data_IF_598025676698
#
_entry.id   IF_598025676698
#
_cell.length_a   1.000
_cell.length_b   1.000
_cell.length_c   1.000
_cell.angle_alpha   90.00
_cell.angle_beta   90.00
_cell.angle_gamma   90.00
#
_symmetry.space_group_name_H-M   'P 1'
#
loop_
_entity.id
_entity.type
_entity.pdbx_description
1 polymer ?
#
# COMPACT_ATOMS: atom_id res chain seq x y z
N UNK A 1 78.02 -26.36 19.69
CA UNK A 1 77.69 -24.83 19.26
C UNK A 1 76.93 -24.78 18.04
N UNK A 2 75.63 -24.79 18.39
CA UNK A 2 74.62 -24.65 17.08
C UNK A 2 74.19 -22.95 16.92
N UNK A 3 74.15 -22.43 16.10
CA UNK A 3 74.02 -21.38 15.96
C UNK A 3 72.21 -20.54 16.24
N UNK A 4 72.03 -19.74 16.35
CA UNK A 4 70.29 -19.43 16.28
C UNK A 4 69.38 -19.68 15.32
N UNK A 5 68.41 -20.15 15.55
CA UNK A 5 67.50 -19.93 13.96
C UNK A 5 66.92 -18.46 13.79
N UNK A 6 66.62 -17.89 12.62
CA UNK A 6 66.37 -16.68 12.37
C UNK A 6 64.90 -16.13 13.26
N UNK A 7 64.75 -15.26 13.51
CA UNK A 7 63.35 -14.69 14.05
C UNK A 7 62.28 -14.35 12.57
N UNK A 8 61.18 -14.61 12.81
CA UNK A 8 60.81 -14.12 11.67
C UNK A 8 59.89 -12.74 11.78
N UNK A 9 60.39 -11.92 10.73
CA UNK A 9 60.19 -10.51 11.53
C UNK A 9 58.97 -10.40 10.94
N UNK A 10 57.93 -9.13 11.75
CA UNK A 10 56.85 -9.14 11.57
C UNK A 10 56.27 -8.48 10.08
N UNK A 11 55.12 -9.59 9.23
CA UNK A 11 54.61 -9.61 7.94
C UNK A 11 54.06 -8.05 7.71
N UNK A 12 54.67 -7.19 6.92
CA UNK A 12 54.73 -6.13 6.26
C UNK A 12 53.17 -6.08 5.82
N UNK A 13 52.47 -5.80 6.31
CA UNK A 13 50.84 -5.91 5.57
C UNK A 13 50.90 -4.55 4.70
N UNK A 14 50.48 -5.04 3.56
CA UNK A 14 50.87 -3.83 2.23
C UNK A 14 49.86 -2.80 2.42
N UNK A 15 50.18 -1.54 2.46
CA UNK A 15 49.13 -0.30 2.74
C UNK A 15 48.24 -0.51 1.76
N UNK A 16 48.35 -1.20 0.56
CA UNK A 16 47.35 -1.43 -0.39
C UNK A 16 46.22 -2.00 -0.16
N UNK A 17 46.12 -3.06 0.59
CA UNK A 17 45.46 -4.43 1.07
C UNK A 17 44.44 -3.42 2.57
N UNK A 18 44.94 -2.49 2.74
CA UNK A 18 44.59 -1.62 3.87
C UNK A 18 43.31 -0.46 3.44
N UNK A 19 44.47 -0.06 2.06
CA UNK A 19 43.34 1.43 1.27
C UNK A 19 41.86 0.07 0.55
N UNK A 20 42.18 -1.08 -0.09
CA UNK A 20 40.88 -1.48 -0.50
C UNK A 20 39.66 -1.92 0.18
N UNK A 21 40.50 -2.71 1.71
CA UNK A 21 39.50 -3.00 2.76
C UNK A 21 38.54 -1.54 3.21
N UNK A 22 39.52 -0.12 3.44
CA UNK A 22 38.55 0.71 3.38
C UNK A 22 37.60 1.01 2.65
N UNK A 23 37.77 1.20 1.17
CA UNK A 23 37.04 1.92 0.07
C UNK A 23 36.04 0.47 -0.10
N UNK A 24 36.05 -0.95 0.53
CA UNK A 24 34.98 -1.92 0.53
C UNK A 24 34.09 -1.54 1.29
N UNK A 25 34.56 -1.19 2.67
CA UNK A 25 33.76 -0.98 3.59
C UNK A 25 32.72 0.42 3.26
N UNK A 26 33.74 1.94 2.98
CA UNK A 26 32.93 2.74 2.17
C UNK A 26 31.83 2.25 1.67
N UNK A 27 32.07 1.48 0.43
CA UNK A 27 31.06 1.32 -0.34
C UNK A 27 30.02 0.24 0.03
N UNK A 28 29.98 -0.77 1.46
CA UNK A 28 28.96 -1.33 1.66
C UNK A 28 28.29 -0.59 2.29
N UNK A 29 28.99 0.58 3.46
CA UNK A 29 28.08 1.52 4.21
C UNK A 29 27.09 2.55 3.48
N UNK A 30 27.41 2.72 1.80
CA UNK A 30 27.06 3.88 1.11
C UNK A 30 26.08 3.14 0.51
N UNK A 31 26.13 1.57 0.33
CA UNK A 31 25.01 0.82 -0.50
C UNK A 31 24.02 -0.05 0.60
N UNK A 32 24.31 0.27 1.84
CA UNK A 32 23.49 -0.31 3.16
C UNK A 32 22.83 1.16 3.50
N UNK A 33 23.32 2.22 3.26
CA UNK A 33 22.43 3.58 3.57
C UNK A 33 21.76 3.95 2.31
N UNK A 34 21.69 3.60 0.98
CA UNK A 34 20.97 3.44 0.07
C UNK A 34 19.49 2.78 0.12
N UNK A 35 20.39 1.25 0.42
CA UNK A 35 18.84 0.47 0.94
C UNK A 35 17.85 1.05 2.28
N UNK A 36 19.19 1.07 2.96
CA UNK A 36 17.90 1.78 4.06
C UNK A 36 16.96 3.03 3.82
N UNK A 37 17.64 4.22 2.70
CA UNK A 37 16.83 5.37 2.76
C UNK A 37 15.88 4.73 1.62
N UNK A 38 16.19 3.73 0.68
CA UNK A 38 14.68 3.29 -0.18
C UNK A 38 13.84 2.99 0.94
N UNK A 39 13.98 2.00 1.89
CA UNK A 39 12.45 1.21 2.69
C UNK A 39 12.20 2.84 3.49
N UNK A 40 12.49 3.93 3.50
CA UNK A 40 11.75 5.05 4.22
C UNK A 40 10.71 5.51 3.47
N UNK A 41 9.86 4.46 4.28
CA UNK A 41 8.09 4.25 3.55
C UNK A 41 7.71 5.61 3.40
N UNK A 42 7.88 6.64 2.12
CA UNK A 42 7.04 7.78 2.17
C UNK A 42 5.96 8.19 2.85
N UNK A 43 5.59 8.95 3.52
CA UNK A 43 4.43 9.25 4.23
C UNK A 43 3.12 8.76 3.66
N UNK A 44 1.97 7.96 3.58
CA UNK A 44 0.97 7.79 2.69
C UNK A 44 -0.38 8.98 2.97
N UNK A 45 0.50 10.31 2.70
CA UNK A 45 -0.32 11.36 2.62
C UNK A 45 -0.60 11.68 1.41
N UNK A 46 -1.86 12.57 1.03
CA UNK A 46 -2.07 13.06 -0.44
C UNK A 46 -0.75 13.91 -1.29
N UNK A 47 -0.91 13.23 -2.45
CA UNK A 47 -0.10 13.88 -3.43
C UNK A 47 1.17 13.02 -3.73
N UNK A 48 1.49 11.73 -2.49
CA UNK A 48 2.14 10.64 -2.47
C UNK A 48 1.93 9.41 -3.52
N UNK A 49 2.86 8.50 -4.08
CA UNK A 49 2.17 7.18 -4.45
C UNK A 49 1.95 6.26 -3.37
N UNK A 50 0.81 5.06 -3.44
CA UNK A 50 0.38 4.76 -2.45
C UNK A 50 1.21 3.28 -2.14
N UNK A 51 1.76 3.07 -1.23
CA UNK A 51 2.72 2.17 -1.09
C UNK A 51 1.95 0.47 -1.69
N UNK A 52 2.93 0.11 -1.91
CA UNK A 52 2.36 -1.18 -2.89
C UNK A 52 2.61 -2.31 -1.68
N UNK A 53 1.23 -3.26 -1.56
CA UNK A 53 0.84 -4.19 -0.39
C UNK A 53 -0.03 -5.48 -1.55
N UNK A 54 0.62 -6.45 -0.75
CA UNK A 54 0.01 -7.81 -1.48
C UNK A 54 -0.88 -8.32 -0.13
N UNK A 55 -2.02 -8.62 -0.01
CA UNK A 55 -3.14 -9.42 0.84
C UNK A 55 -3.94 -10.55 0.56
N UNK A 56 -4.36 -10.98 0.95
CA UNK A 56 -5.66 -12.39 0.62
C UNK A 56 -6.97 -11.82 0.98
N UNK A 57 -7.49 -12.30 0.21
CA UNK A 57 -8.64 -11.68 -0.10
C UNK A 57 -9.94 -13.42 1.07
N UNK A 58 -11.01 -12.95 1.65
CA UNK A 58 -11.90 -13.65 2.72
C UNK A 58 -11.95 -14.74 1.88
N UNK A 59 -12.05 -15.01 0.45
CA UNK A 59 -12.10 -15.58 -0.16
C UNK A 59 -11.04 -16.79 -0.44
N UNK A 60 -9.87 -16.42 0.15
CA UNK A 60 -8.01 -17.19 -0.31
C UNK A 60 -7.80 -16.67 -1.49
N UNK A 61 -8.56 -15.80 -2.30
CA UNK A 61 -7.80 -15.29 -3.43
C UNK A 61 -6.55 -13.99 -3.46
N UNK A 62 -4.95 -13.54 -3.97
CA UNK A 62 -4.46 -13.34 -3.19
C UNK A 62 -4.51 -12.45 -4.39
N UNK A 63 -5.00 -10.65 -3.69
CA UNK A 63 -4.57 -9.55 -4.70
C UNK A 63 -3.28 -8.54 -4.04
N UNK A 64 -2.97 -7.97 -4.99
CA UNK A 64 -1.81 -7.19 -4.86
C UNK A 64 -2.42 -5.67 -5.30
N UNK A 65 -2.19 -4.46 -4.88
CA UNK A 65 -2.91 -3.46 -5.12
C UNK A 65 -2.30 -2.98 -6.39
N UNK A 66 -1.48 -3.27 -7.01
CA UNK A 66 -0.75 -2.38 -7.95
C UNK A 66 -1.54 -3.10 -9.36
N UNK A 67 -1.91 -4.55 -8.98
CA UNK A 67 -2.69 -5.02 -10.44
C UNK A 67 -4.26 -4.14 -10.32
N UNK A 68 -4.59 -3.37 -9.74
CA UNK A 68 -5.55 -2.47 -9.92
C UNK A 68 -5.32 -0.88 -10.67
N UNK A 69 -3.80 -0.86 -10.98
CA UNK A 69 -3.71 0.07 -11.80
C UNK A 69 -4.70 0.43 -13.07
N UNK A 70 -5.06 2.02 -13.00
CA UNK A 70 -5.94 2.33 -14.55
C UNK A 70 -7.01 2.58 -13.42
N UNK A 71 -7.37 1.85 -12.46
CA UNK A 71 -8.59 1.96 -11.28
C UNK A 71 -8.46 3.12 -10.22
N UNK A 72 -9.35 3.91 -9.92
CA UNK A 72 -9.34 4.59 -8.54
C UNK A 72 -10.45 3.46 -7.57
N UNK A 73 -9.43 3.65 -6.24
CA UNK A 73 -9.29 2.47 -5.03
C UNK A 73 -9.95 2.96 -4.39
N UNK A 74 -10.40 2.88 -3.46
CA UNK A 74 -10.77 2.81 -1.74
C UNK A 74 -10.05 2.10 -0.96
N UNK A 75 -9.09 2.15 -0.59
CA UNK A 75 -9.29 2.14 0.45
C UNK A 75 -9.23 2.00 2.09
N UNK A 76 -9.95 0.89 2.29
CA UNK A 76 -10.78 1.13 3.70
C UNK A 76 -9.92 0.19 4.74
N UNK A 77 -9.68 0.83 5.74
CA UNK A 77 -8.42 0.17 7.41
C UNK A 77 -9.77 -0.41 8.16
N UNK A 78 -9.68 -1.12 8.45
CA UNK A 78 -11.10 -1.29 9.65
C UNK A 78 -10.91 -2.83 10.43
N UNK A 79 -11.96 -2.92 11.17
CA UNK A 79 -12.23 -3.99 11.85
C UNK A 79 -13.75 -3.98 12.22
N UNK A 80 -13.97 -5.50 12.57
CA UNK A 80 -15.48 -5.72 13.16
C UNK A 80 -16.01 -4.99 14.33
N UNK A 81 -14.73 -5.17 15.27
CA UNK A 81 -15.00 -4.53 16.88
C UNK A 81 -15.07 -2.90 16.88
N UNK A 82 -14.75 -2.41 15.51
CA UNK A 82 -14.84 -0.73 15.50
C UNK A 82 -16.27 -0.80 14.97
N UNK A 83 -17.08 0.15 16.52
CA UNK A 83 -18.13 0.61 15.71
C UNK A 83 -18.43 1.93 15.11
N UNK A 84 -17.79 3.28 14.98
CA UNK A 84 -17.48 3.67 13.81
C UNK A 84 -17.10 2.92 12.30
N UNK A 85 -16.66 2.18 12.37
CA UNK A 85 -16.64 1.37 11.10
C UNK A 85 -18.11 0.35 10.44
N UNK A 86 -18.99 -0.11 11.78
CA UNK A 86 -19.89 -0.38 11.85
C UNK A 86 -21.05 0.86 10.94
N UNK A 87 -21.17 1.60 11.63
CA UNK A 87 -21.77 3.44 10.98
C UNK A 87 -21.51 3.55 9.73
N UNK A 88 -20.39 3.07 9.16
CA UNK A 88 -19.41 3.57 7.86
C UNK A 88 -20.27 2.54 6.99
N UNK A 89 -20.02 1.45 7.50
CA UNK A 89 -20.17 0.25 6.25
C UNK A 89 -21.48 -0.02 5.10
N UNK A 90 -22.57 0.34 5.38
CA UNK A 90 -23.40 0.74 4.93
C UNK A 90 -23.44 1.64 3.60
N UNK A 91 -23.13 3.12 3.66
CA UNK A 91 -23.25 4.13 3.35
C UNK A 91 -21.39 3.94 1.96
N UNK A 92 -20.49 3.34 2.13
CA UNK A 92 -19.45 2.41 1.46
C UNK A 92 -20.45 1.24 0.25
N UNK A 93 -20.65 0.69 1.27
CA UNK A 93 -21.32 -0.33 -0.24
C UNK A 93 -22.23 0.40 -1.02
N UNK A 94 -23.45 1.15 -0.23
CA UNK A 94 -24.02 2.14 -1.72
C UNK A 94 -22.90 2.93 -2.79
N UNK A 95 -22.12 3.19 -1.79
CA UNK A 95 -21.02 4.30 -2.80
C UNK A 95 -20.58 3.28 -3.99
N UNK A 96 -20.22 2.02 -3.41
CA UNK A 96 -20.02 0.73 -4.61
C UNK A 96 -20.72 0.62 -5.01
N UNK A 97 -21.83 -0.06 -4.87
CA UNK A 97 -22.71 -0.21 -5.96
C UNK A 97 -22.94 0.24 -7.20
N UNK A 98 -23.44 1.96 -6.54
CA UNK A 98 -23.83 3.46 -7.31
C UNK A 98 -22.92 3.39 -8.67
N UNK A 99 -21.51 3.36 -8.07
CA UNK A 99 -20.49 3.34 -8.90
C UNK A 99 -20.53 1.98 -9.97
N UNK A 100 -20.28 1.24 -9.58
CA UNK A 100 -20.15 -0.21 -10.01
C UNK A 100 -21.26 -0.72 -11.36
N UNK A 101 -22.59 -0.24 -11.07
CA UNK A 101 -23.64 -0.47 -11.96
C UNK A 101 -23.57 0.62 -12.75
N UNK A 102 -22.80 1.29 -12.89
CA UNK A 102 -23.10 2.84 -13.83
C UNK A 102 -21.46 2.32 -15.22
N UNK A 103 -21.00 3.21 -16.16
CA UNK A 103 -20.42 3.13 -17.32
C UNK A 103 -18.99 3.38 -16.94
N UNK A 104 -18.83 3.81 -15.35
CA UNK A 104 -17.94 4.17 -14.52
C UNK A 104 -16.85 3.03 -13.91
N UNK A 105 -17.80 1.65 -13.80
CA UNK A 105 -17.52 0.74 -12.64
C UNK A 105 -16.90 -0.50 -12.79
N UNK A 106 -16.11 -0.42 -14.46
CA UNK A 106 -14.61 -0.97 -14.41
C UNK A 106 -13.35 -0.32 -14.19
N UNK A 107 -13.31 0.48 -13.48
CA UNK A 107 -12.75 1.80 -13.46
C UNK A 107 -12.38 2.53 -11.86
N UNK A 108 -13.46 1.41 -10.98
CA UNK A 108 -13.55 1.83 -9.69
C UNK A 108 -13.48 0.24 -8.76
N UNK A 109 -12.72 0.46 -7.40
CA UNK A 109 -12.55 -0.69 -6.55
C UNK A 109 -12.61 0.06 -5.53
N UNK A 110 -13.31 -0.62 -4.10
CA UNK A 110 -13.04 -0.82 -2.81
C UNK A 110 -12.52 -1.89 -2.74
N UNK A 111 -11.21 -1.71 -1.35
CA UNK A 111 -10.48 -3.06 -1.15
C UNK A 111 -10.74 -2.56 0.35
N UNK A 112 -11.51 -3.30 1.45
CA UNK A 112 -11.90 -3.24 2.49
C UNK A 112 -10.73 -4.24 3.25
N UNK A 113 -9.68 -3.54 4.13
CA UNK A 113 -8.68 -4.38 4.90
C UNK A 113 -9.03 -4.42 6.52
N UNK A 114 -8.98 -5.92 6.48
CA UNK A 114 -9.77 -6.13 7.80
C UNK A 114 -8.54 -6.30 8.77
N UNK A 115 -8.10 -5.79 9.88
CA UNK A 115 -6.93 -5.84 10.73
C UNK A 115 -7.32 -6.67 12.47
N UNK A 116 -8.42 -7.60 11.96
CA UNK A 116 -8.87 -8.43 12.72
C UNK A 116 -8.27 -9.84 13.03
N UNK A 117 -7.33 -9.75 14.33
CA UNK A 117 -6.16 -10.48 14.73
C UNK A 117 -6.98 -12.19 14.71
N UNK A 118 -8.04 -12.57 15.02
CA UNK A 118 -8.26 -13.50 15.26
C UNK A 118 -8.65 -14.62 14.42
N UNK A 119 -9.86 -14.17 13.52
CA UNK A 119 -10.13 -14.90 12.53
C UNK A 119 -10.57 -14.35 11.23
N UNK A 120 -10.60 -14.81 10.09
CA UNK A 120 -11.23 -14.35 8.93
C UNK A 120 -13.30 -14.65 9.19
N UNK A 121 -13.22 -16.15 10.38
CA UNK A 121 -14.61 -16.20 10.78
C UNK A 121 -15.26 -15.14 10.95
N UNK A 122 -14.80 -14.20 11.51
CA UNK A 122 -15.21 -12.94 12.47
C UNK A 122 -16.24 -11.88 11.52
N UNK A 123 -15.05 -11.63 10.54
CA UNK A 123 -15.41 -10.93 9.76
C UNK A 123 -16.41 -11.46 8.35
N UNK A 124 -16.81 -12.55 8.17
CA UNK A 124 -18.12 -13.19 7.31
C UNK A 124 -19.44 -12.60 7.90
N UNK A 125 -19.28 -12.61 9.75
CA UNK A 125 -20.75 -11.97 9.94
C UNK A 125 -21.32 -10.68 9.63
N UNK A 126 -20.02 -9.97 9.87
CA UNK A 126 -20.32 -8.59 9.91
C UNK A 126 -20.83 -8.05 8.06
N UNK A 127 -19.92 -9.01 7.05
CA UNK A 127 -20.09 -8.80 6.02
C UNK A 127 -21.72 -9.20 5.56
N UNK A 128 -21.67 -10.04 6.00
CA UNK A 128 -23.38 -10.46 5.89
C UNK A 128 -24.23 -9.57 6.43
N UNK A 129 -24.16 -9.03 7.78
CA UNK A 129 -24.78 -8.30 8.48
C UNK A 129 -25.12 -6.92 7.46
N UNK A 130 -23.96 -6.31 6.69
CA UNK A 130 -24.16 -5.50 6.28
C UNK A 130 -24.16 -5.24 4.05
N UNK A 131 -24.24 -6.70 3.92
CA UNK A 131 -24.57 -7.10 2.61
C UNK A 131 -23.35 -6.19 1.85
N UNK A 132 -22.23 -6.39 2.56
CA UNK A 132 -20.91 -5.92 1.48
C UNK A 132 -20.62 -7.02 0.63
N UNK A 133 -20.46 -6.31 -0.64
CA UNK A 133 -20.05 -6.72 -2.48
C UNK A 133 -18.46 -6.20 -2.52
N UNK A 134 -18.07 -5.27 -2.16
CA UNK A 134 -17.16 -5.11 -2.70
C UNK A 134 -15.82 -6.75 -2.12
N UNK A 135 -14.28 -6.61 -2.51
CA UNK A 135 -13.45 -6.94 -1.73
C UNK A 135 -13.12 -7.22 -0.47
N UNK A 136 -12.85 -7.58 -0.03
CA UNK A 136 -12.26 -7.64 1.51
C UNK A 136 -11.33 -8.32 1.73
N UNK A 137 -9.64 -7.91 2.35
CA UNK A 137 -8.99 -8.29 2.68
C UNK A 137 -8.49 -8.64 4.23
N UNK A 138 -7.78 -9.61 4.08
CA UNK A 138 -7.74 -9.69 5.56
C UNK A 138 -6.01 -10.08 5.97
N UNK A 139 -5.96 -8.52 7.06
CA UNK A 139 -4.33 -8.41 7.51
C UNK A 139 -4.11 -8.78 8.71
N UNK A 140 -4.08 -9.70 9.83
CA UNK A 140 -4.74 -10.21 11.05
C UNK A 140 -3.25 -9.85 11.47
N UNK A 141 -1.47 -9.59 10.85
CA UNK A 141 -0.38 -8.91 11.25
C UNK A 141 -0.43 -7.37 11.86
N UNK A 142 -1.69 -6.97 10.91
CA UNK A 142 -1.92 -5.54 10.43
C UNK A 142 -0.34 -5.11 9.75
N UNK A 143 -0.17 -5.94 8.59
CA UNK A 143 0.82 -5.54 7.85
C UNK A 143 0.83 -4.20 7.03
N UNK A 144 -0.34 -4.31 6.34
CA UNK A 144 -1.00 -2.93 5.84
C UNK A 144 -1.29 -1.94 6.43
N UNK A 145 -1.99 -2.01 7.48
CA UNK A 145 -1.77 -1.03 8.72
C UNK A 145 -0.60 -0.30 8.81
N UNK A 146 0.46 -1.21 9.08
CA UNK A 146 1.58 -0.48 9.38
C UNK A 146 1.96 0.14 8.02
N UNK A 147 2.09 -0.48 7.10
CA UNK A 147 2.84 0.79 5.74
C UNK A 147 1.86 1.66 4.98
N UNK A 148 0.82 1.79 5.92
CA UNK A 148 0.10 2.88 5.60
C UNK A 148 0.00 4.10 6.64
N UNK A 149 0.99 3.60 7.85
CA UNK A 149 0.51 4.14 8.90
C UNK A 149 -0.65 4.71 9.52
N UNK A 150 -1.28 3.66 9.79
CA UNK A 150 -2.84 3.89 10.52
C UNK A 150 -2.85 4.08 11.90
N UNK A 151 -3.45 5.13 12.34
CA UNK A 151 -3.47 5.40 13.81
C UNK A 151 -4.80 4.93 14.43
N UNK A 152 -5.45 4.67 13.73
CA UNK A 152 -6.38 3.97 14.35
C UNK A 152 -7.38 3.73 13.16
N UNK A 153 -8.63 3.31 13.27
CA UNK A 153 -9.79 2.26 12.34
C UNK A 153 -11.38 3.05 12.67
N UNK A 154 -12.16 3.26 11.69
CA UNK A 154 -11.44 3.59 10.28
C UNK A 154 -10.81 4.64 9.48
N UNK A 155 -9.63 4.10 8.64
CA UNK A 155 -9.12 4.60 8.34
C UNK A 155 -9.20 4.48 6.12
N UNK A 156 -9.39 5.65 5.72
CA UNK A 156 -9.53 5.76 4.47
C UNK A 156 -8.68 6.28 3.27
N UNK A 157 -8.04 5.70 2.38
CA UNK A 157 -7.06 6.51 1.32
C UNK A 157 -7.79 5.83 0.47
N UNK A 158 -7.85 7.48 -0.57
CA UNK A 158 -8.59 7.20 -2.34
C UNK A 158 -7.54 7.30 -3.19
N UNK A 159 -7.01 6.43 -3.88
CA UNK A 159 -5.76 6.30 -4.58
C UNK A 159 -6.72 6.18 -5.83
N UNK A 160 -5.73 7.41 -7.07
CA UNK A 160 -5.96 7.52 -8.29
C UNK A 160 -5.59 6.44 -9.24
N UNK A 161 -6.31 6.26 -10.63
CA UNK A 161 -5.78 5.63 -11.43
C UNK A 161 -4.14 5.61 -12.03
N UNK A 162 -3.50 6.23 -11.24
CA UNK A 162 -1.72 6.65 -11.76
C UNK A 162 -0.81 5.62 -10.15
N UNK A 163 -1.89 5.75 -9.22
CA UNK A 163 -1.32 4.73 -7.63
C UNK A 163 -1.26 6.18 -6.94
N UNK A 164 -1.43 7.30 -7.02
CA UNK A 164 -1.16 8.38 -6.20
C UNK A 164 -2.64 8.44 -4.76
N UNK A 165 -2.13 8.79 -3.58
CA UNK A 165 -3.39 9.33 -2.96
C UNK A 165 -3.32 10.52 -2.93
N UNK A 166 -5.42 10.34 -3.15
CA UNK A 166 -5.78 11.81 -3.01
C UNK A 166 -6.34 12.44 -2.35
N UNK A 167 -6.90 11.81 -1.60
CA UNK A 167 -7.39 11.38 0.01
C UNK A 167 -7.19 10.52 1.37
N UNK A 168 -7.17 11.13 2.23
CA UNK A 168 -6.78 10.62 3.74
C UNK A 168 -8.02 11.02 4.32
N UNK A 169 -8.59 9.84 4.70
CA UNK A 169 -9.84 10.12 5.60
C UNK A 169 -9.41 9.26 7.11
N UNK A 170 -9.52 10.09 7.80
CA UNK A 170 -9.45 9.38 9.44
C UNK A 170 -10.78 9.45 10.63
N UNK A 171 -11.03 8.68 10.28
CA UNK A 171 -12.76 8.08 11.14
C UNK A 171 -13.82 8.05 9.66
N UNK A 172 -15.10 7.74 10.68
CA UNK A 172 -16.38 7.26 9.91
C UNK A 172 -16.52 8.62 9.01
N UNK A 173 -16.89 8.11 7.95
CA UNK A 173 -17.12 9.27 6.42
C UNK A 173 -18.79 8.33 6.21
N UNK A 174 -19.90 9.22 5.77
CA UNK A 174 -20.75 9.18 4.92
C UNK A 174 -20.38 9.47 3.26
N UNK A 175 -20.25 8.01 2.79
CA UNK A 175 -19.48 8.05 1.62
C UNK A 175 -20.51 8.12 0.32
N UNK A 176 -21.89 7.82 0.30
CA UNK A 176 -22.55 7.56 -0.77
C UNK A 176 -23.30 9.32 -0.73
N UNK A 177 -22.77 9.91 -0.10
CA UNK A 177 -23.77 11.63 -0.22
C UNK A 177 -23.55 12.14 -1.69
N UNK A 178 -24.51 12.86 -2.49
CA UNK A 178 -24.14 13.21 -4.06
C UNK A 178 -22.90 13.48 -4.33
N UNK A 179 -22.23 14.66 -3.39
CA UNK A 179 -21.37 15.67 -3.59
C UNK A 179 -19.85 14.49 -4.01
N UNK A 180 -20.03 13.26 -3.16
CA UNK A 180 -19.00 12.40 -2.78
C UNK A 180 -18.88 11.45 -4.23
N UNK A 181 -20.32 11.07 -4.71
CA UNK A 181 -20.72 10.59 -5.89
C UNK A 181 -19.95 10.95 -7.08
N UNK A 182 -20.18 11.95 -7.17
CA UNK A 182 -19.65 13.46 -8.33
C UNK A 182 -18.52 13.32 -8.10
N UNK A 183 -17.30 13.71 -7.11
CA UNK A 183 -16.15 13.72 -7.10
C UNK A 183 -15.64 12.67 -7.48
N UNK A 184 -15.82 11.60 -6.63
CA UNK A 184 -15.88 9.94 -7.38
C UNK A 184 -15.42 9.82 -8.95
N UNK A 185 -16.58 10.48 -9.25
CA UNK A 185 -17.06 10.13 -11.09
C UNK A 185 -15.75 11.21 -11.43
N UNK A 186 -15.71 12.22 -10.90
CA UNK A 186 -14.89 13.29 -11.56
C UNK A 186 -12.85 12.33 -11.46
N UNK A 187 -12.73 12.28 -10.26
CA UNK A 187 -11.59 11.81 -9.83
C UNK A 187 -11.28 10.25 -11.08
N UNK A 188 -12.62 9.16 -11.32
CA UNK A 188 -11.99 8.59 -11.99
C UNK A 188 -11.96 8.83 -13.55
N UNK A 189 -12.75 10.07 -14.30
CA UNK A 189 -12.56 10.22 -15.57
C UNK A 189 -11.09 11.32 -15.86
N UNK A 190 -10.84 11.91 -14.82
CA UNK A 190 -9.74 12.45 -15.18
C UNK A 190 -8.08 11.67 -15.30
N UNK A 191 -8.53 10.17 -14.82
CA UNK A 191 -7.26 9.09 -15.19
C UNK A 191 -7.16 8.64 -16.75
N UNK A 192 -8.33 9.21 -17.23
CA UNK A 192 -8.98 8.29 -18.57
C UNK A 192 -8.83 8.61 -20.05
N UNK A 193 -8.28 10.34 -19.79
CA UNK A 193 -7.99 11.09 -20.90
C UNK A 193 -6.74 11.11 -21.11
N UNK A 194 -5.93 10.31 -21.41
CA UNK A 194 -5.02 10.08 -22.63
C UNK A 194 -5.24 9.21 -23.66
N UNK A 195 -5.84 9.01 -24.99
CA UNK A 195 -5.57 8.12 -25.70
C UNK A 195 -4.11 8.68 -26.34
N UNK A 196 -3.17 7.24 -26.43
CA UNK A 196 -2.07 7.24 -26.63
C UNK A 196 -2.13 8.17 -28.40
N UNK A 197 -0.65 9.20 -28.39
CA UNK A 197 -0.84 10.09 -29.82
C UNK A 197 -1.20 9.53 -30.77
N UNK A 198 -1.98 10.20 -31.52
CA UNK A 198 -2.27 9.89 -32.56
C UNK A 198 -0.82 10.07 -33.43
N UNK A 199 -0.07 9.47 -33.93
CA UNK A 199 0.87 9.99 -34.91
C UNK A 199 0.62 10.19 -36.00
N UNK A 200 1.82 11.56 -36.10
CA UNK A 200 1.57 12.72 -37.52
C UNK A 200 1.59 11.72 -38.64
N UNK A 201 0.96 11.75 -39.62
CA UNK A 201 1.14 11.34 -40.55
C UNK A 201 2.42 12.52 -41.69
N UNK A 202 3.34 11.87 -41.96
CA UNK A 202 4.17 12.96 -42.52
C UNK A 202 4.22 13.20 -44.35
#
# INVERSE_FOLDING_TARGET
MTPPAPEAGPARRSPLLAVALAAALVAAMLGLGRLALRERAVAPLPGHRAPDFKATRIGGETLRLSDLRGRVVVLNIWATWCKPCEEEAPSLERLYRKIRSGPLGRDFEILAVSIDARSRDAVLPFQRKFGLTFPILFDPDGRVSRIYQTTGVPETFVIDRQGSIREKVIGPREWDRPELVEWFSGVIREGAAKPAGGGRPG
#
